data_IF_552346810666
#
_entry.id   IF_552346810666
#
_cell.length_a   1.000
_cell.length_b   1.000
_cell.length_c   1.000
_cell.angle_alpha   90.00
_cell.angle_beta   90.00
_cell.angle_gamma   90.00
#
_symmetry.space_group_name_H-M   'P 1'
#
loop_
_entity.id
_entity.type
_entity.pdbx_description
1 polymer ?
2 non-polymer ?
3 non-polymer ?
4 non-polymer ?
5 non-polymer ?
6 water ?
#
# COMPACT_ATOMS: atom_id res chain seq x y z
N UNK A 1 16.98 -20.94 -7.22
CA UNK A 1 16.57 -22.06 -8.06
C UNK A 1 15.39 -21.70 -8.95
N UNK A 2 15.52 -21.95 -10.25
CA UNK A 2 14.47 -21.69 -11.22
C UNK A 2 13.68 -22.98 -11.45
N UNK A 3 12.39 -22.94 -11.12
CA UNK A 3 11.54 -24.13 -11.29
C UNK A 3 11.54 -24.58 -12.75
N UNK A 4 11.53 -25.89 -12.94
CA UNK A 4 11.58 -26.41 -14.30
C UNK A 4 10.38 -26.00 -15.13
N UNK A 5 9.26 -25.64 -14.49
CA UNK A 5 8.08 -25.19 -15.22
C UNK A 5 8.02 -23.66 -15.36
N UNK A 6 9.00 -22.93 -14.85
CA UNK A 6 9.04 -21.50 -15.10
C UNK A 6 9.53 -21.23 -16.51
N UNK A 7 9.09 -20.12 -17.07
CA UNK A 7 9.60 -19.63 -18.34
C UNK A 7 10.48 -18.42 -18.08
N UNK A 8 11.71 -18.46 -18.60
CA UNK A 8 12.62 -17.32 -18.52
C UNK A 8 13.00 -16.97 -19.95
N UNK A 9 12.60 -15.78 -20.40
CA UNK A 9 12.88 -15.44 -21.78
C UNK A 9 14.39 -15.42 -22.02
N UNK A 10 14.85 -15.84 -23.21
CA UNK A 10 16.28 -15.84 -23.47
C UNK A 10 16.96 -14.49 -23.33
N UNK A 11 16.22 -13.38 -23.51
CA UNK A 11 16.82 -12.06 -23.34
C UNK A 11 16.77 -11.56 -21.90
N UNK A 12 16.00 -12.22 -21.02
CA UNK A 12 15.99 -11.83 -19.63
C UNK A 12 17.30 -12.22 -18.97
N UNK A 13 17.65 -11.51 -17.91
CA UNK A 13 18.87 -11.77 -17.15
C UNK A 13 18.45 -12.08 -15.73
N UNK A 14 18.43 -13.36 -15.37
CA UNK A 14 18.11 -13.83 -14.03
C UNK A 14 19.42 -14.25 -13.39
N UNK A 15 19.84 -13.51 -12.36
CA UNK A 15 21.12 -13.77 -11.73
C UNK A 15 21.07 -15.05 -10.91
N UNK A 16 22.18 -15.77 -10.90
CA UNK A 16 22.27 -16.99 -10.11
C UNK A 16 21.95 -16.70 -8.65
N UNK A 17 21.08 -17.53 -8.07
CA UNK A 17 20.59 -17.33 -6.72
C UNK A 17 19.14 -16.88 -6.65
N UNK A 18 18.64 -16.24 -7.70
CA UNK A 18 17.22 -15.92 -7.76
C UNK A 18 16.38 -17.19 -7.69
N UNK A 19 15.23 -17.10 -7.03
CA UNK A 19 14.27 -18.19 -6.90
C UNK A 19 13.04 -17.84 -7.73
N UNK A 20 12.73 -18.68 -8.71
CA UNK A 20 11.62 -18.46 -9.63
C UNK A 20 10.70 -19.67 -9.53
N UNK A 21 9.45 -19.43 -9.13
CA UNK A 21 8.52 -20.50 -8.83
C UNK A 21 7.85 -21.13 -10.04
N UNK A 22 7.08 -22.18 -9.77
CA UNK A 22 6.44 -22.95 -10.83
C UNK A 22 5.55 -22.07 -11.68
N UNK A 23 5.63 -22.25 -12.99
CA UNK A 23 4.77 -21.57 -13.96
C UNK A 23 4.85 -20.05 -13.86
N UNK A 24 5.90 -19.52 -13.24
CA UNK A 24 6.18 -18.11 -13.38
C UNK A 24 6.67 -17.81 -14.80
N UNK A 25 6.61 -16.54 -15.17
CA UNK A 25 6.99 -16.13 -16.52
C UNK A 25 7.84 -14.87 -16.41
N UNK A 26 9.09 -14.95 -16.85
CA UNK A 26 9.99 -13.80 -16.87
C UNK A 26 10.16 -13.38 -18.33
N UNK A 27 9.56 -12.25 -18.70
CA UNK A 27 9.50 -11.83 -20.09
C UNK A 27 10.80 -11.22 -20.59
N UNK A 28 10.79 -10.81 -21.86
CA UNK A 28 12.00 -10.26 -22.49
C UNK A 28 12.56 -9.04 -21.76
N UNK A 29 13.88 -8.96 -21.68
CA UNK A 29 14.61 -7.79 -21.19
C UNK A 29 14.33 -7.48 -19.73
N UNK A 30 13.83 -8.46 -18.97
CA UNK A 30 13.72 -8.32 -17.52
C UNK A 30 15.07 -8.58 -16.87
N UNK A 31 15.27 -7.96 -15.71
CA UNK A 31 16.46 -8.18 -14.88
C UNK A 31 15.97 -8.60 -13.50
N UNK A 32 16.48 -9.73 -13.01
CA UNK A 32 16.07 -10.28 -11.73
C UNK A 32 17.35 -10.54 -10.92
N UNK A 33 17.50 -9.84 -9.79
CA UNK A 33 18.68 -9.94 -8.97
C UNK A 33 18.77 -11.26 -8.22
N UNK A 34 19.96 -11.52 -7.65
CA UNK A 34 20.22 -12.82 -7.01
C UNK A 34 19.51 -13.04 -5.69
N UNK A 35 18.95 -12.00 -5.06
CA UNK A 35 18.22 -12.18 -3.81
C UNK A 35 16.71 -12.03 -4.00
N UNK A 36 16.24 -12.16 -5.22
CA UNK A 36 14.82 -12.05 -5.55
C UNK A 36 14.19 -13.43 -5.47
N UNK A 37 12.96 -13.49 -4.95
CA UNK A 37 12.10 -14.67 -4.99
C UNK A 37 10.80 -14.30 -5.68
N UNK A 38 10.46 -15.04 -6.73
CA UNK A 38 9.24 -14.80 -7.49
C UNK A 38 8.37 -16.05 -7.38
N UNK A 39 7.17 -15.87 -6.83
CA UNK A 39 6.29 -16.99 -6.55
C UNK A 39 5.59 -17.59 -7.76
N UNK A 40 4.93 -18.71 -7.49
CA UNK A 40 4.28 -19.49 -8.52
C UNK A 40 3.29 -18.66 -9.34
N UNK A 41 3.38 -18.76 -10.66
CA UNK A 41 2.42 -18.12 -11.55
C UNK A 41 2.61 -16.62 -11.74
N UNK A 42 3.56 -16.00 -11.08
CA UNK A 42 3.76 -14.56 -11.27
C UNK A 42 4.38 -14.29 -12.63
N UNK A 43 3.92 -13.22 -13.26
CA UNK A 43 4.35 -12.84 -14.60
C UNK A 43 5.04 -11.47 -14.52
N UNK A 44 6.25 -11.39 -15.07
CA UNK A 44 6.89 -10.12 -15.40
C UNK A 44 6.80 -9.95 -16.90
N UNK A 45 6.00 -8.99 -17.36
CA UNK A 45 5.63 -8.93 -18.77
C UNK A 45 6.87 -8.78 -19.65
N UNK A 46 7.65 -7.73 -19.42
CA UNK A 46 8.87 -7.40 -20.16
C UNK A 46 9.44 -6.14 -19.53
N UNK A 47 10.74 -5.92 -19.72
CA UNK A 47 11.37 -4.66 -19.30
C UNK A 47 11.10 -4.34 -17.83
N UNK A 48 11.15 -5.37 -16.96
CA UNK A 48 10.95 -5.20 -15.53
C UNK A 48 12.29 -5.38 -14.83
N UNK A 49 12.58 -4.50 -13.87
CA UNK A 49 13.76 -4.64 -13.02
C UNK A 49 13.29 -5.04 -11.62
N UNK A 50 13.74 -6.18 -11.13
CA UNK A 50 13.51 -6.60 -9.76
C UNK A 50 14.86 -6.90 -9.14
N UNK A 51 15.19 -6.20 -8.05
CA UNK A 51 16.47 -6.47 -7.39
C UNK A 51 16.31 -6.28 -5.88
N UNK A 52 17.45 -6.30 -5.18
CA UNK A 52 17.43 -6.24 -3.73
C UNK A 52 16.95 -7.55 -3.11
N UNK A 53 16.83 -7.52 -1.79
CA UNK A 53 16.26 -8.66 -1.06
C UNK A 53 14.76 -8.53 -1.11
N UNK A 54 14.14 -9.22 -2.06
CA UNK A 54 12.79 -8.90 -2.50
C UNK A 54 12.05 -10.22 -2.70
N UNK A 55 10.93 -10.38 -2.01
CA UNK A 55 10.11 -11.58 -2.07
C UNK A 55 8.75 -11.22 -2.65
N UNK A 56 8.39 -11.86 -3.75
CA UNK A 56 7.14 -11.60 -4.47
C UNK A 56 6.32 -12.88 -4.48
N UNK A 57 5.03 -12.76 -4.13
CA UNK A 57 4.15 -13.90 -4.01
C UNK A 57 3.67 -14.46 -5.34
N UNK A 58 2.51 -15.10 -5.29
CA UNK A 58 2.02 -15.87 -6.43
C UNK A 58 0.96 -15.11 -7.23
N UNK A 59 0.89 -15.42 -8.53
CA UNK A 59 -0.16 -14.90 -9.41
C UNK A 59 -0.13 -13.38 -9.51
N UNK A 60 1.03 -12.77 -9.32
CA UNK A 60 1.16 -11.34 -9.58
C UNK A 60 1.35 -11.08 -11.07
N UNK A 61 0.90 -9.91 -11.51
CA UNK A 61 1.14 -9.43 -12.87
C UNK A 61 1.89 -8.12 -12.76
N UNK A 62 3.15 -8.11 -13.21
CA UNK A 62 4.00 -6.92 -13.11
C UNK A 62 4.32 -6.46 -14.52
N UNK A 63 3.93 -5.24 -14.85
CA UNK A 63 4.00 -4.73 -16.21
C UNK A 63 5.33 -4.04 -16.52
N UNK A 64 5.54 -3.78 -17.80
CA UNK A 64 6.80 -3.24 -18.29
C UNK A 64 7.17 -1.91 -17.63
N UNK A 65 8.47 -1.72 -17.42
CA UNK A 65 9.11 -0.51 -16.92
C UNK A 65 8.87 -0.29 -15.43
N UNK A 66 8.33 -1.29 -14.74
CA UNK A 66 8.26 -1.27 -13.29
C UNK A 66 9.64 -1.56 -12.70
N UNK A 67 9.88 -1.01 -11.50
CA UNK A 67 11.12 -1.18 -10.76
C UNK A 67 10.75 -1.59 -9.34
N UNK A 68 11.08 -2.83 -8.98
CA UNK A 68 10.63 -3.44 -7.73
C UNK A 68 11.85 -3.87 -6.93
N UNK A 69 11.97 -3.37 -5.70
CA UNK A 69 13.11 -3.70 -4.86
C UNK A 69 14.25 -2.70 -4.91
N UNK A 70 14.13 -1.67 -5.73
CA UNK A 70 15.24 -0.79 -6.01
C UNK A 70 15.62 0.01 -4.76
N UNK A 71 16.89 0.45 -4.73
CA UNK A 71 17.39 1.46 -3.80
C UNK A 71 16.37 2.58 -3.61
N UNK A 72 16.07 2.94 -2.37
CA UNK A 72 15.08 3.97 -2.11
C UNK A 72 15.70 5.36 -2.30
N UNK A 73 14.87 6.40 -2.18
CA UNK A 73 15.29 7.77 -2.43
C UNK A 73 15.59 8.54 -1.16
N UNK A 74 15.56 7.89 0.00
CA UNK A 74 15.90 8.52 1.26
C UNK A 74 17.40 8.79 1.29
N UNK A 75 17.79 10.07 1.42
CA UNK A 75 19.21 10.39 1.47
C UNK A 75 19.92 9.73 2.64
N UNK A 76 19.16 9.32 3.68
CA UNK A 76 19.77 8.62 4.81
C UNK A 76 20.23 7.21 4.42
N UNK A 77 19.62 6.61 3.40
CA UNK A 77 19.97 5.24 3.02
C UNK A 77 21.40 5.18 2.51
N UNK A 78 22.14 4.12 2.89
CA UNK A 78 23.56 4.01 2.55
C UNK A 78 23.92 2.68 1.91
N UNK A 79 22.94 1.92 1.45
CA UNK A 79 23.20 0.65 0.81
C UNK A 79 22.98 -0.58 1.67
N UNK A 80 22.44 -0.41 2.87
CA UNK A 80 22.24 -1.55 3.75
C UNK A 80 21.31 -2.57 3.10
N UNK A 81 21.50 -3.86 3.41
CA UNK A 81 20.58 -4.88 2.91
C UNK A 81 19.22 -4.76 3.58
N UNK A 82 18.32 -4.02 2.96
CA UNK A 82 16.94 -3.95 3.42
C UNK A 82 16.07 -4.77 2.47
N UNK A 83 14.75 -4.73 2.65
CA UNK A 83 13.89 -5.75 2.06
C UNK A 83 12.61 -5.14 1.48
N UNK A 84 12.04 -5.88 0.55
CA UNK A 84 10.68 -5.66 0.04
C UNK A 84 9.95 -7.00 0.13
N UNK A 85 8.70 -6.94 0.58
CA UNK A 85 7.79 -8.09 0.53
C UNK A 85 6.54 -7.69 -0.23
N UNK A 86 6.15 -8.51 -1.20
CA UNK A 86 4.93 -8.30 -1.99
C UNK A 86 4.16 -9.60 -1.97
N UNK A 87 2.85 -9.51 -1.71
CA UNK A 87 2.00 -10.68 -1.59
C UNK A 87 1.53 -11.28 -2.91
N UNK A 88 0.25 -11.66 -2.99
CA UNK A 88 -0.30 -12.46 -4.08
C UNK A 88 -1.33 -11.68 -4.88
N UNK A 89 -1.43 -12.02 -6.17
CA UNK A 89 -2.50 -11.57 -7.05
C UNK A 89 -2.57 -10.05 -7.16
N UNK A 90 -1.44 -9.38 -7.02
CA UNK A 90 -1.38 -7.96 -7.29
C UNK A 90 -1.26 -7.69 -8.78
N UNK A 91 -1.78 -6.53 -9.21
CA UNK A 91 -1.57 -6.02 -10.56
C UNK A 91 -0.74 -4.75 -10.43
N UNK A 92 0.50 -4.82 -10.89
CA UNK A 92 1.49 -3.77 -10.70
C UNK A 92 1.80 -3.24 -12.10
N UNK A 93 1.34 -2.02 -12.39
CA UNK A 93 1.22 -1.54 -13.76
C UNK A 93 2.51 -0.83 -14.22
N UNK A 94 2.48 -0.35 -15.46
CA UNK A 94 3.68 0.20 -16.07
C UNK A 94 4.29 1.27 -15.19
N UNK A 95 5.62 1.23 -15.08
CA UNK A 95 6.41 2.28 -14.45
C UNK A 95 6.20 2.39 -12.94
N UNK A 96 5.44 1.48 -12.33
CA UNK A 96 5.33 1.50 -10.87
C UNK A 96 6.73 1.34 -10.28
N UNK A 97 7.00 2.02 -9.17
CA UNK A 97 8.23 1.84 -8.43
C UNK A 97 7.90 1.43 -7.01
N UNK A 98 8.58 0.40 -6.51
CA UNK A 98 8.44 -0.04 -5.13
C UNK A 98 9.86 -0.19 -4.59
N UNK A 99 10.18 0.60 -3.58
CA UNK A 99 11.57 0.71 -3.12
C UNK A 99 11.78 -0.02 -1.81
N UNK A 100 13.01 -0.49 -1.62
CA UNK A 100 13.39 -1.22 -0.41
C UNK A 100 13.39 -0.31 0.80
N UNK A 101 13.32 -0.92 1.97
CA UNK A 101 13.28 -0.17 3.22
C UNK A 101 14.61 0.50 3.59
N UNK A 102 14.58 1.18 4.73
CA UNK A 102 15.77 1.74 5.36
C UNK A 102 15.96 1.10 6.72
N UNK A 103 17.21 0.97 7.13
CA UNK A 103 17.46 0.46 8.48
C UNK A 103 16.71 1.32 9.49
N UNK A 104 16.79 2.65 9.33
CA UNK A 104 16.18 3.58 10.27
C UNK A 104 14.68 3.37 10.37
N UNK A 105 14.04 3.02 9.26
CA UNK A 105 12.62 2.85 9.26
C UNK A 105 12.12 1.44 9.50
N UNK A 106 12.99 0.49 9.85
CA UNK A 106 12.56 -0.87 10.10
C UNK A 106 12.98 -1.90 9.08
N UNK A 107 13.49 -1.49 7.92
CA UNK A 107 14.15 -2.41 7.02
C UNK A 107 13.25 -3.07 5.99
N UNK A 108 11.96 -2.72 5.96
CA UNK A 108 10.99 -3.49 5.17
C UNK A 108 9.97 -2.58 4.53
N UNK A 109 9.83 -2.68 3.20
CA UNK A 109 8.68 -2.16 2.49
C UNK A 109 7.77 -3.34 2.17
N UNK A 110 6.50 -3.23 2.53
CA UNK A 110 5.59 -4.36 2.41
C UNK A 110 4.32 -3.99 1.64
N UNK A 111 3.94 -4.88 0.74
CA UNK A 111 2.68 -4.79 -0.01
C UNK A 111 1.96 -6.12 0.16
N UNK A 112 0.66 -6.05 0.41
CA UNK A 112 -0.13 -7.25 0.63
C UNK A 112 -0.58 -7.91 -0.66
N UNK A 113 -1.86 -8.29 -0.72
CA UNK A 113 -2.38 -9.07 -1.82
C UNK A 113 -3.60 -8.38 -2.44
N UNK A 114 -3.86 -8.72 -3.69
CA UNK A 114 -5.06 -8.28 -4.39
C UNK A 114 -5.11 -6.76 -4.54
N UNK A 115 -3.94 -6.11 -4.61
CA UNK A 115 -3.86 -4.68 -4.83
C UNK A 115 -3.76 -4.36 -6.32
N UNK A 116 -4.20 -3.15 -6.67
CA UNK A 116 -4.02 -2.62 -8.03
C UNK A 116 -3.22 -1.34 -7.90
N UNK A 117 -1.98 -1.36 -8.39
CA UNK A 117 -1.09 -0.22 -8.39
C UNK A 117 -0.99 0.29 -9.82
N UNK A 118 -1.64 1.43 -10.10
CA UNK A 118 -1.74 1.90 -11.46
C UNK A 118 -0.45 2.58 -11.92
N UNK A 119 -0.43 2.99 -13.19
CA UNK A 119 0.78 3.48 -13.84
C UNK A 119 1.49 4.51 -12.97
N UNK A 120 2.79 4.30 -12.78
CA UNK A 120 3.68 5.23 -12.07
C UNK A 120 3.28 5.46 -10.62
N UNK A 121 2.49 4.57 -10.00
CA UNK A 121 2.35 4.69 -8.57
C UNK A 121 3.71 4.49 -7.92
N UNK A 122 3.91 5.12 -6.75
CA UNK A 122 5.21 5.04 -6.05
C UNK A 122 5.00 4.57 -4.63
N UNK A 123 5.64 3.46 -4.27
CA UNK A 123 5.65 2.97 -2.90
C UNK A 123 7.08 3.14 -2.38
N UNK A 124 7.26 4.15 -1.53
CA UNK A 124 8.57 4.50 -1.00
C UNK A 124 9.04 3.50 0.05
N UNK A 125 10.32 3.62 0.41
CA UNK A 125 10.89 2.87 1.51
C UNK A 125 9.98 2.85 2.73
N UNK A 126 9.89 1.68 3.37
CA UNK A 126 9.26 1.47 4.66
C UNK A 126 7.76 1.70 4.65
N UNK A 127 7.15 1.83 3.48
CA UNK A 127 5.69 1.87 3.38
C UNK A 127 5.12 0.50 3.68
N UNK A 128 3.87 0.50 4.14
CA UNK A 128 3.10 -0.72 4.34
C UNK A 128 1.77 -0.55 3.63
N UNK A 129 1.56 -1.30 2.55
CA UNK A 129 0.30 -1.32 1.83
C UNK A 129 -0.37 -2.64 2.16
N UNK A 130 -1.68 -2.59 2.45
CA UNK A 130 -2.39 -3.76 2.91
C UNK A 130 -2.92 -4.62 1.78
N UNK A 131 -4.16 -5.08 1.90
CA UNK A 131 -4.79 -5.89 0.88
C UNK A 131 -5.93 -5.12 0.22
N UNK A 132 -6.15 -5.41 -1.06
CA UNK A 132 -7.32 -4.92 -1.80
C UNK A 132 -7.30 -3.39 -1.96
N UNK A 133 -6.12 -2.79 -1.99
CA UNK A 133 -6.00 -1.35 -2.15
C UNK A 133 -5.90 -1.00 -3.63
N UNK A 134 -6.17 0.28 -3.93
CA UNK A 134 -5.99 0.84 -5.26
C UNK A 134 -5.18 2.12 -5.11
N UNK A 135 -4.05 2.20 -5.81
CA UNK A 135 -3.36 3.47 -6.04
C UNK A 135 -3.52 3.81 -7.51
N UNK A 136 -4.19 4.92 -7.82
CA UNK A 136 -4.39 5.31 -9.20
C UNK A 136 -3.11 5.92 -9.78
N UNK A 137 -3.15 6.27 -11.07
CA UNK A 137 -1.97 6.76 -11.78
C UNK A 137 -1.27 7.86 -10.99
N UNK A 138 0.04 7.74 -10.86
CA UNK A 138 0.90 8.75 -10.27
C UNK A 138 0.64 8.98 -8.79
N UNK A 139 -0.17 8.12 -8.16
CA UNK A 139 -0.32 8.23 -6.71
C UNK A 139 1.02 7.92 -6.05
N UNK A 140 1.44 8.79 -5.13
CA UNK A 140 2.83 8.84 -4.68
C UNK A 140 2.84 8.85 -3.16
N UNK A 141 3.45 7.81 -2.57
CA UNK A 141 3.61 7.74 -1.13
C UNK A 141 5.04 8.10 -0.76
N UNK A 142 5.19 9.06 0.15
CA UNK A 142 6.50 9.30 0.74
C UNK A 142 6.87 8.12 1.65
N UNK A 143 8.05 8.17 2.26
CA UNK A 143 8.49 7.06 3.10
C UNK A 143 7.60 6.85 4.31
N UNK A 144 7.53 5.60 4.76
CA UNK A 144 6.89 5.21 6.02
C UNK A 144 5.37 5.33 6.01
N UNK A 145 4.74 5.52 4.85
CA UNK A 145 3.28 5.67 4.79
C UNK A 145 2.61 4.31 4.92
N UNK A 146 1.49 4.26 5.64
CA UNK A 146 0.65 3.08 5.70
C UNK A 146 -0.60 3.31 4.86
N UNK A 147 -0.91 2.37 4.00
CA UNK A 147 -2.18 2.36 3.27
C UNK A 147 -2.89 1.09 3.71
N UNK A 148 -3.94 1.24 4.51
CA UNK A 148 -4.57 0.11 5.15
C UNK A 148 -5.56 -0.58 4.20
N UNK A 149 -6.04 -1.76 4.61
CA UNK A 149 -6.84 -2.62 3.74
C UNK A 149 -8.00 -1.86 3.10
N UNK A 150 -8.18 -2.10 1.80
CA UNK A 150 -9.28 -1.61 0.97
C UNK A 150 -9.21 -0.12 0.68
N UNK A 151 -8.22 0.59 1.20
CA UNK A 151 -8.12 2.03 0.95
C UNK A 151 -7.80 2.28 -0.51
N UNK A 152 -8.33 3.38 -1.05
CA UNK A 152 -8.08 3.75 -2.44
C UNK A 152 -7.62 5.20 -2.51
N UNK A 153 -6.65 5.45 -3.37
CA UNK A 153 -6.02 6.76 -3.49
C UNK A 153 -6.09 7.18 -4.95
N UNK A 154 -6.73 8.34 -5.21
CA UNK A 154 -7.01 8.74 -6.58
C UNK A 154 -5.81 9.28 -7.34
N UNK A 155 -6.03 9.53 -8.63
CA UNK A 155 -4.91 9.87 -9.50
C UNK A 155 -4.28 11.19 -9.11
N UNK A 156 -2.96 11.27 -9.25
CA UNK A 156 -2.13 12.47 -9.03
C UNK A 156 -2.00 12.82 -7.56
N UNK A 157 -2.44 11.97 -6.64
CA UNK A 157 -2.47 12.31 -5.23
C UNK A 157 -1.18 11.87 -4.56
N UNK A 158 -0.66 12.69 -3.64
CA UNK A 158 0.57 12.37 -2.93
C UNK A 158 0.30 12.37 -1.43
N UNK A 159 1.08 11.57 -0.69
CA UNK A 159 0.90 11.42 0.76
C UNK A 159 2.23 11.70 1.45
N UNK A 160 2.20 12.63 2.41
CA UNK A 160 3.37 13.03 3.20
C UNK A 160 3.88 11.87 4.06
N UNK A 161 5.17 11.89 4.36
CA UNK A 161 5.82 10.82 5.10
C UNK A 161 5.12 10.53 6.43
N UNK A 162 5.07 9.24 6.78
CA UNK A 162 4.53 8.68 8.02
C UNK A 162 3.01 8.71 8.14
N UNK A 163 2.32 9.34 7.20
CA UNK A 163 0.87 9.39 7.28
C UNK A 163 0.27 8.00 7.15
N UNK A 164 -0.89 7.83 7.79
CA UNK A 164 -1.70 6.62 7.69
C UNK A 164 -2.94 6.93 6.88
N UNK A 165 -3.16 6.13 5.84
CA UNK A 165 -4.42 6.12 5.11
C UNK A 165 -5.23 4.93 5.63
N UNK A 166 -6.26 5.22 6.43
CA UNK A 166 -6.96 4.17 7.15
C UNK A 166 -7.73 3.21 6.26
N UNK A 167 -8.18 2.11 6.89
CA UNK A 167 -8.88 1.07 6.16
C UNK A 167 -10.15 1.62 5.55
N UNK A 168 -10.47 1.19 4.33
CA UNK A 168 -11.68 1.54 3.61
C UNK A 168 -11.78 3.03 3.27
N UNK A 169 -10.68 3.79 3.39
CA UNK A 169 -10.68 5.21 3.03
C UNK A 169 -10.77 5.37 1.52
N UNK A 170 -11.32 6.51 1.09
CA UNK A 170 -11.23 6.93 -0.30
C UNK A 170 -10.64 8.34 -0.34
N UNK A 171 -9.43 8.47 -0.86
CA UNK A 171 -8.81 9.77 -1.08
C UNK A 171 -9.01 10.16 -2.54
N UNK A 172 -9.57 11.34 -2.77
CA UNK A 172 -9.84 11.79 -4.12
C UNK A 172 -8.55 11.99 -4.90
N UNK A 173 -8.72 12.18 -6.21
CA UNK A 173 -7.59 12.54 -7.04
C UNK A 173 -7.16 13.98 -6.79
N UNK A 174 -5.98 14.32 -7.32
CA UNK A 174 -5.47 15.69 -7.26
C UNK A 174 -5.44 16.23 -5.84
N UNK A 175 -5.08 15.38 -4.89
CA UNK A 175 -5.12 15.76 -3.49
C UNK A 175 -3.73 15.63 -2.88
N UNK A 176 -3.55 16.28 -1.74
CA UNK A 176 -2.30 16.17 -1.03
C UNK A 176 -2.57 15.86 0.43
N UNK A 177 -2.18 14.69 0.89
CA UNK A 177 -2.50 14.23 2.24
C UNK A 177 -1.31 14.52 3.15
N UNK A 178 -1.54 15.35 4.17
CA UNK A 178 -0.47 15.74 5.09
C UNK A 178 -0.66 15.23 6.50
N UNK A 179 -1.82 14.65 6.83
CA UNK A 179 -2.05 14.09 8.16
C UNK A 179 -2.73 12.75 8.00
N UNK A 180 -3.06 12.12 9.13
CA UNK A 180 -3.60 10.77 9.13
C UNK A 180 -5.08 10.79 8.77
N UNK A 181 -5.53 9.77 8.04
CA UNK A 181 -6.91 9.68 7.61
C UNK A 181 -7.57 8.51 8.34
N UNK A 182 -8.55 8.76 9.19
CA UNK A 182 -9.19 7.66 9.95
C UNK A 182 -9.83 6.66 9.03
N UNK A 183 -9.98 5.40 9.49
CA UNK A 183 -10.66 4.41 8.66
C UNK A 183 -12.06 4.87 8.28
N UNK A 184 -12.50 4.44 7.11
CA UNK A 184 -13.87 4.57 6.60
C UNK A 184 -14.18 5.96 6.03
N UNK A 185 -13.20 6.87 5.97
CA UNK A 185 -13.43 8.29 5.68
C UNK A 185 -13.12 8.58 4.22
N UNK A 186 -13.90 9.48 3.62
CA UNK A 186 -13.60 10.07 2.32
C UNK A 186 -12.79 11.32 2.56
N UNK A 187 -11.69 11.49 1.82
CA UNK A 187 -10.85 12.67 2.00
C UNK A 187 -10.53 13.24 0.63
N UNK A 188 -10.42 14.57 0.56
CA UNK A 188 -10.11 15.22 -0.71
C UNK A 188 -9.54 16.60 -0.43
N UNK A 189 -8.69 17.08 -1.32
CA UNK A 189 -8.23 18.46 -1.28
C UNK A 189 -6.72 18.57 -1.13
N UNK A 190 -6.28 19.84 -1.02
CA UNK A 190 -4.87 20.19 -0.91
C UNK A 190 -4.76 21.34 0.10
N UNK A 191 -4.49 21.01 1.36
CA UNK A 191 -4.33 19.64 1.85
C UNK A 191 -5.68 18.94 2.07
N UNK A 192 -5.65 17.61 2.10
CA UNK A 192 -6.88 16.83 2.14
C UNK A 192 -7.61 17.03 3.46
N UNK A 193 -8.93 17.14 3.38
CA UNK A 193 -9.84 17.28 4.51
C UNK A 193 -10.93 16.21 4.41
N UNK A 194 -11.61 15.93 5.52
CA UNK A 194 -12.58 14.83 5.52
C UNK A 194 -13.93 15.26 4.95
N UNK A 195 -14.57 14.34 4.23
CA UNK A 195 -15.86 14.59 3.60
C UNK A 195 -16.85 13.47 3.88
N UNK A 196 -16.87 12.99 5.11
CA UNK A 196 -17.86 11.99 5.48
C UNK A 196 -17.34 10.58 5.36
N UNK A 197 -18.27 9.64 5.59
CA UNK A 197 -18.00 8.21 5.61
C UNK A 197 -18.09 7.66 4.19
N UNK A 198 -17.20 6.72 3.85
CA UNK A 198 -17.22 6.06 2.54
C UNK A 198 -18.34 5.02 2.51
N UNK A 199 -19.57 5.53 2.57
CA UNK A 199 -20.75 4.66 2.72
C UNK A 199 -20.84 3.66 1.58
N UNK A 200 -20.71 4.13 0.34
CA UNK A 200 -20.88 3.22 -0.80
C UNK A 200 -19.85 2.09 -0.78
N UNK A 201 -18.61 2.40 -0.42
CA UNK A 201 -17.61 1.36 -0.32
C UNK A 201 -17.98 0.31 0.71
N UNK A 202 -18.42 0.77 1.88
CA UNK A 202 -18.80 -0.17 2.94
C UNK A 202 -19.98 -1.03 2.51
N UNK A 203 -20.98 -0.41 1.88
CA UNK A 203 -22.13 -1.14 1.37
C UNK A 203 -21.68 -2.26 0.42
N UNK A 204 -20.84 -1.93 -0.55
CA UNK A 204 -20.39 -2.92 -1.52
C UNK A 204 -19.60 -4.04 -0.87
N UNK A 205 -18.95 -3.77 0.26
CA UNK A 205 -18.10 -4.76 0.91
C UNK A 205 -18.81 -5.53 2.02
N UNK A 206 -20.14 -5.45 2.08
CA UNK A 206 -20.89 -6.30 2.97
C UNK A 206 -21.04 -5.80 4.39
N UNK A 207 -20.70 -4.54 4.65
CA UNK A 207 -20.97 -3.99 5.97
C UNK A 207 -22.48 -3.89 6.16
N UNK A 208 -22.94 -4.18 7.37
CA UNK A 208 -24.37 -4.11 7.66
C UNK A 208 -24.83 -2.67 7.81
N UNK A 209 -26.14 -2.47 7.67
CA UNK A 209 -26.73 -1.18 7.93
C UNK A 209 -26.35 -0.69 9.31
N UNK A 210 -26.40 -1.56 10.31
CA UNK A 210 -26.10 -1.17 11.68
C UNK A 210 -24.65 -0.75 11.82
N UNK A 211 -23.73 -1.50 11.19
CA UNK A 211 -22.31 -1.16 11.27
C UNK A 211 -22.04 0.18 10.61
N UNK A 212 -22.64 0.44 9.45
CA UNK A 212 -22.39 1.73 8.80
C UNK A 212 -22.94 2.87 9.65
N UNK A 213 -24.10 2.66 10.28
CA UNK A 213 -24.66 3.68 11.15
C UNK A 213 -23.70 3.96 12.31
N UNK A 214 -23.19 2.91 12.96
CA UNK A 214 -22.25 3.10 14.05
C UNK A 214 -21.00 3.85 13.58
N UNK A 215 -20.51 3.51 12.40
CA UNK A 215 -19.32 4.18 11.87
C UNK A 215 -19.62 5.65 11.59
N UNK A 216 -20.81 5.95 11.05
CA UNK A 216 -21.17 7.35 10.85
C UNK A 216 -21.27 8.08 12.18
N UNK A 217 -21.80 7.41 13.22
CA UNK A 217 -21.85 8.03 14.54
C UNK A 217 -20.47 8.25 15.11
N UNK A 218 -19.54 7.31 14.91
CA UNK A 218 -18.17 7.56 15.36
C UNK A 218 -17.54 8.72 14.59
N UNK A 219 -17.83 8.83 13.29
CA UNK A 219 -17.35 9.97 12.51
C UNK A 219 -17.87 11.27 13.10
N UNK A 220 -19.15 11.31 13.44
CA UNK A 220 -19.71 12.52 14.04
C UNK A 220 -19.03 12.84 15.36
N UNK A 221 -18.75 11.83 16.18
CA UNK A 221 -18.03 12.09 17.43
C UNK A 221 -16.71 12.80 17.14
N UNK A 222 -15.95 12.29 16.15
CA UNK A 222 -14.64 12.86 15.87
C UNK A 222 -14.76 14.27 15.34
N UNK A 223 -15.67 14.48 14.37
CA UNK A 223 -15.64 15.67 13.55
C UNK A 223 -16.80 16.64 13.77
N UNK A 224 -17.89 16.20 14.39
CA UNK A 224 -19.05 17.07 14.55
C UNK A 224 -19.35 17.43 15.99
N UNK A 225 -18.97 16.59 16.95
CA UNK A 225 -19.32 16.81 18.34
C UNK A 225 -18.66 18.05 18.92
N UNK A 226 -17.54 18.50 18.34
CA UNK A 226 -16.81 19.61 18.91
C UNK A 226 -15.94 19.25 20.10
N UNK A 227 -15.88 17.98 20.46
CA UNK A 227 -15.02 17.54 21.56
C UNK A 227 -13.60 17.32 21.07
N UNK A 228 -12.68 17.19 22.02
CA UNK A 228 -11.31 16.84 21.68
C UNK A 228 -11.21 15.35 21.40
N UNK A 229 -10.17 14.98 20.64
CA UNK A 229 -9.96 13.58 20.35
C UNK A 229 -9.80 12.76 21.63
N UNK A 230 -9.15 13.35 22.64
CA UNK A 230 -9.01 12.65 23.91
C UNK A 230 -10.35 12.35 24.55
N UNK A 231 -11.32 13.26 24.41
CA UNK A 231 -12.65 13.01 24.94
C UNK A 231 -13.38 11.93 24.14
N UNK A 232 -13.23 11.93 22.82
CA UNK A 232 -14.06 11.03 22.02
C UNK A 232 -13.52 9.60 22.00
N UNK A 233 -12.22 9.41 22.25
CA UNK A 233 -11.66 8.06 22.22
C UNK A 233 -12.41 7.08 23.11
N UNK A 234 -12.65 7.35 24.39
CA UNK A 234 -13.44 6.40 25.20
C UNK A 234 -14.88 6.25 24.71
N UNK A 235 -15.46 7.30 24.11
CA UNK A 235 -16.81 7.19 23.57
C UNK A 235 -16.83 6.28 22.35
N UNK A 236 -15.80 6.36 21.51
CA UNK A 236 -15.71 5.46 20.38
C UNK A 236 -15.48 4.03 20.86
N UNK A 237 -14.63 3.86 21.88
CA UNK A 237 -14.39 2.54 22.43
C UNK A 237 -15.67 1.95 23.02
N UNK A 238 -16.47 2.80 23.67
CA UNK A 238 -17.76 2.37 24.20
C UNK A 238 -18.67 1.89 23.07
N UNK A 239 -18.76 2.68 22.00
CA UNK A 239 -19.55 2.29 20.84
C UNK A 239 -19.08 0.96 20.27
N UNK A 240 -17.75 0.75 20.23
CA UNK A 240 -17.21 -0.50 19.67
C UNK A 240 -17.59 -1.71 20.51
N UNK A 241 -18.02 -1.51 21.75
CA UNK A 241 -18.46 -2.64 22.55
C UNK A 241 -19.67 -3.32 21.93
N UNK A 242 -20.48 -2.56 21.19
CA UNK A 242 -21.65 -3.12 20.52
C UNK A 242 -21.39 -3.40 19.04
N UNK A 243 -20.64 -2.53 18.37
CA UNK A 243 -20.41 -2.61 16.93
C UNK A 243 -18.92 -2.80 16.70
N UNK A 244 -18.46 -4.04 16.49
CA UNK A 244 -17.01 -4.28 16.47
C UNK A 244 -16.30 -3.57 15.34
N UNK A 245 -17.02 -3.22 14.26
CA UNK A 245 -16.38 -2.49 13.18
C UNK A 245 -15.80 -1.16 13.66
N UNK A 246 -16.36 -0.60 14.73
CA UNK A 246 -15.89 0.69 15.22
C UNK A 246 -14.52 0.58 15.88
N UNK A 247 -14.10 -0.63 16.24
CA UNK A 247 -12.79 -0.80 16.84
C UNK A 247 -11.68 -0.38 15.88
N UNK A 248 -11.95 -0.38 14.58
CA UNK A 248 -10.97 0.10 13.62
C UNK A 248 -10.48 1.50 13.98
N UNK A 249 -11.36 2.36 14.50
CA UNK A 249 -10.93 3.69 14.93
C UNK A 249 -9.93 3.60 16.07
N UNK A 250 -10.28 2.82 17.11
CA UNK A 250 -9.37 2.63 18.24
C UNK A 250 -8.01 2.15 17.78
N UNK A 251 -7.97 1.09 16.94
CA UNK A 251 -6.69 0.59 16.47
C UNK A 251 -5.93 1.67 15.72
N UNK A 252 -6.63 2.46 14.89
CA UNK A 252 -6.00 3.52 14.11
C UNK A 252 -5.43 4.61 15.01
N UNK A 253 -6.22 5.06 15.99
CA UNK A 253 -5.75 6.10 16.90
C UNK A 253 -4.41 5.71 17.53
N UNK A 254 -4.24 4.43 17.84
CA UNK A 254 -3.04 4.00 18.53
C UNK A 254 -1.82 4.10 17.62
N UNK A 255 -2.01 3.97 16.31
CA UNK A 255 -0.92 4.07 15.34
C UNK A 255 -0.68 5.49 14.85
N UNK A 256 -1.68 6.35 14.92
CA UNK A 256 -1.61 7.69 14.35
C UNK A 256 -0.54 8.53 15.04
N UNK A 257 0.32 9.16 14.25
CA UNK A 257 1.36 10.03 14.79
C UNK A 257 1.29 11.47 14.33
N UNK A 258 0.49 11.79 13.31
CA UNK A 258 0.52 13.10 12.68
C UNK A 258 -0.72 13.92 12.95
N UNK A 259 -1.61 13.45 13.81
CA UNK A 259 -2.91 14.06 13.97
C UNK A 259 -3.81 13.69 12.82
N UNK A 260 -5.10 13.99 12.98
CA UNK A 260 -6.08 13.66 11.96
C UNK A 260 -6.26 14.80 10.97
N UNK A 261 -6.56 14.45 9.72
CA UNK A 261 -6.98 15.49 8.78
C UNK A 261 -8.23 16.15 9.33
N UNK A 262 -8.37 17.45 9.10
CA UNK A 262 -9.48 18.17 9.70
C UNK A 262 -9.97 19.26 8.76
N UNK A 263 -11.23 19.64 8.94
CA UNK A 263 -11.83 20.68 8.10
C UNK A 263 -11.04 21.98 8.19
X LIG B 1 12.07 10.15 4.04
X LIG B 1 12.04 11.06 5.25
X LIG B 1 11.66 10.32 6.53
X LIG B 1 13.84 12.62 1.85
X LIG B 1 12.30 11.00 2.82
X LIG B 1 1.03 17.92 0.31
X LIG B 1 1.77 16.61 0.55
X LIG B 1 2.76 16.35 -0.58
X LIG B 1 3.56 15.07 -0.33
X LIG B 1 4.53 14.78 -1.48
X LIG B 1 5.34 13.51 -1.18
X LIG B 1 6.28 13.15 -2.34
X LIG B 1 7.06 11.87 -2.01
X LIG B 1 7.98 11.39 -3.14
X LIG B 1 8.63 10.02 -2.81
X LIG B 1 9.84 10.24 -1.90
X LIG B 1 10.27 8.93 -1.23
X LIG B 1 10.60 7.93 -2.19
X LIG B 1 11.52 9.15 -0.40
X LIG B 1 11.27 9.95 0.85
X LIG B 1 10.17 10.37 1.21
X LIG B 1 12.44 10.19 1.65
X LIG B 1 13.63 11.72 2.98
X LIG B 1 15.09 12.83 1.40
X LIG B 1 15.22 13.76 0.21
X LIG B 1 16.08 12.33 1.93
X LIG B 1 10.83 9.43 3.97
X LIG B 1 12.59 9.26 6.83
X LIG B 1 13.33 11.65 5.39
X LIG B 1 13.69 12.50 4.29
X LIG B 1 12.77 13.59 4.22
X LIG B 1 12.97 14.84 5.20
X LIG B 1 12.26 16.02 4.62
X LIG B 1 12.67 14.39 6.60
X LIG B 1 14.53 14.98 4.95
X LIG B 1 15.63 15.98 5.57
X LIG B 1 15.23 16.46 6.93
X LIG B 1 16.92 15.26 5.32
X LIG B 1 15.55 17.16 4.50
X LIG B 1 15.83 16.95 3.11
X LIG B 1 16.26 18.28 2.49
X LIG B 1 15.31 19.31 2.81
X LIG B 1 17.59 18.71 3.05
X LIG B 1 18.43 19.10 1.95
X LIG B 1 17.28 19.90 3.93
X LIG B 1 18.32 20.88 3.86
X LIG B 1 16.02 20.45 3.29
X LIG B 1 15.14 21.17 4.22
X LIG B 1 14.57 20.53 5.25
X LIG B 1 13.72 21.22 6.10
X LIG B 1 13.48 22.57 5.87
X LIG B 1 12.71 23.19 6.63
X LIG B 1 14.07 23.21 4.83
X LIG B 1 14.88 22.54 4.00
X LIG B 1 15.44 23.10 3.04
X LIG C 1 22.34 -2.83 -4.51
X LIG C 1 21.02 -3.25 -5.10
X LIG C 1 22.11 -1.89 -3.34
X LIG C 1 23.14 -2.09 -5.56
X LIG C 1 23.09 -4.06 -4.04
X LIG D 1 21.17 -6.14 -6.80
X LIG D 1 20.73 -4.76 -7.23
X LIG D 1 21.23 -7.04 -8.03
X LIG D 1 20.22 -6.71 -5.77
X LIG D 1 22.55 -6.05 -6.17
X LIG E 1 -9.06 -4.61 -5.05
X LIG E 1 -9.61 -5.80 -5.76
X LIG E 1 -7.87 -3.81 -6.16
X LIG E 1 -10.36 -3.35 -5.04
X LIG E 1 -7.10 -4.50 -6.41
X LIG E 1 -7.43 -2.98 -5.67
X LIG E 1 -8.36 -3.49 -7.03
X LIG E 1 -11.17 -3.68 -4.45
X LIG E 1 -10.70 -3.19 -6.03
X LIG E 1 -9.99 -2.45 -4.64
X LIG F 1 6.21 -12.46 0.40
X LIG F 1 5.79 -13.36 -0.74
X LIG F 1 4.72 -11.92 1.27
X LIG F 1 7.01 -13.45 1.69
X LIG F 1 4.13 -11.29 0.65
X LIG F 1 4.99 -11.39 2.15
X LIG F 1 4.14 -12.77 1.55
X LIG F 1 7.92 -13.84 1.31
X LIG F 1 6.38 -14.26 1.96
X LIG F 1 7.20 -12.85 2.53
X LIG G 1 -5.51 -2.71 7.92
X LIG G 1 -5.20 -1.90 9.15
X LIG G 1 -4.38 -4.14 7.96
X LIG G 1 -7.10 -3.50 8.24
X LIG G 1 -3.38 -3.80 7.98
X LIG G 1 -4.54 -4.73 7.09
X LIG G 1 -4.58 -4.71 8.82
X LIG G 1 -7.85 -2.76 8.35
X LIG G 1 -7.05 -4.08 9.13
X LIG G 1 -7.35 -4.13 7.42
X LIG H 1 7.35 16.59 0.21
X LIG H 1 3.68 20.80 1.02
X LIG H 1 3.06 20.83 2.29
X LIG H 1 3.36 19.84 3.21
X LIG H 1 4.27 18.85 2.83
X LIG H 1 2.76 19.77 4.57
X LIG H 1 10.25 14.49 -1.03
X LIG H 1 10.75 13.23 -0.19
X LIG H 1 10.48 14.18 1.73
X LIG H 1 10.02 15.62 1.20
X LIG H 1 11.21 16.59 1.14
X LIG H 1 10.81 17.84 0.44
X LIG H 1 9.96 18.77 1.03
X LIG H 1 9.62 19.93 0.33
X LIG H 1 10.11 20.17 -0.94
X LIG H 1 10.96 19.24 -1.56
X LIG H 1 11.31 18.10 -0.85
X LIG H 1 6.64 17.79 0.06
X LIG H 1 5.78 17.84 1.18
X LIG H 1 8.36 16.04 -0.70
X LIG H 1 4.83 18.90 1.56
X LIG H 1 12.15 17.24 -1.42
X LIG H 1 5.95 16.74 1.95
X LIG H 1 4.57 19.86 0.64
X LIG H 1 6.89 15.99 1.37
X LIG H 1 9.50 15.41 -0.18
X LIG H 1 11.49 13.73 0.88
X LIG H 1 8.18 16.13 -1.93
X LIG H 1 3.47 21.55 0.26
X LIG H 1 2.36 21.63 2.53
X LIG H 1 4.53 18.05 3.52
X LIG H 1 2.28 20.71 4.85
X LIG H 1 3.51 19.57 5.33
X LIG H 1 2.01 18.99 4.64
X LIG H 1 11.10 15.02 -1.47
X LIG H 1 9.64 14.18 -1.87
X LIG H 1 11.40 12.56 -0.74
X LIG H 1 9.95 12.63 0.24
X LIG H 1 9.71 13.43 1.73
X LIG H 1 10.92 14.20 2.74
X LIG H 1 9.27 16.02 1.88
X LIG H 1 12.07 16.14 0.65
X LIG H 1 11.57 16.82 2.15
X LIG H 1 9.56 18.59 2.03
X LIG H 1 8.95 20.66 0.79
X LIG H 1 9.83 21.08 -1.47
X LIG H 1 11.35 19.42 -2.56
X LIG H 1 6.71 18.53 -0.74
X LIG H 1 7.20 15.11 1.77
#
# INVERSE_FOLDING_TARGET
MIDKSAFVHPTAIVEEGASIGANAHIGPFCIVGPHVEIGEGTVLKSHVVVNGHTKIGRDNEIYQFASIGEVNQDLKYAGEPTRVEIGDRNRIRESVTIHRGTVQGGGLTKVGSDNLLMINAHIAHDCTVGNRCILANNATLAGHVSVDDFAIIGGMTAVHQFCIIGAHVMVGGCSGVAQDVPPYVIAQGNHATPFGVNIEGLKRRGFSREAITAIRNAYKLIYRSGKTLDEVKPEIAELAETYPEVKAFTDFFARSTRGLIRHHHHHH
U20 C4 C5 C6 N2 C3 CCB CCA CBZ CBY CBX CBW CBV CBU CBS CBR CBL CBJ OCC CBI CAM OAY O3 C2 CAP CAQ OAR O4 O6 O5 C1 O1 PAO OAT OAS OAN PAU OAW OAV O5' C5' C4' O4' C3' O3' C2' O2' C1' NAX CBP CBO CBN OBQ NBM CBK OBT
PO4 P O1 O2 O3 O4
PO4 P O1 O2 O3 O4
DMS S O C1 C2 H11 H12 H13 H21 H22 H23
DMS S O C1 C2 H11 H12 H13 H21 H22 H23
DMS S O C1 C2 H11 H12 H13 H21 H22 H23
O5M C3 C11 C12 C13 C14 C15 C16 C17 C19 C20 C21 C22 C23 C24 C25 C26 C27 C4 C5 C6 C9 F28 N1 N10 N2 N7 O18 O8 H31 H32 H33 H36 H35 H34 H37 H38 H39 H40 H42 H41 H43 H44 H45 H46 H47 H48 H49 H30 H29
#
